data_IF_441549006188
#
_entry.id   IF_441549006188
#
_cell.length_a   1.000
_cell.length_b   1.000
_cell.length_c   1.000
_cell.angle_alpha   90.00
_cell.angle_beta   90.00
_cell.angle_gamma   90.00
#
_symmetry.space_group_name_H-M   'P 1'
#
loop_
_entity.id
_entity.type
_entity.pdbx_description
1 polymer ?
#
# COMPACT_ATOMS: atom_id res chain seq x y z
N UNK A 1 13.33 -15.36 22.27
CA UNK A 1 12.20 -15.42 23.03
C UNK A 1 11.03 -15.00 23.07
N UNK A 2 10.11 -15.41 21.89
CA UNK A 2 8.54 -15.19 21.81
C UNK A 2 7.99 -14.68 23.06
N UNK A 3 7.69 -13.21 23.22
CA UNK A 3 6.83 -12.65 24.42
C UNK A 3 5.25 -12.28 23.53
N UNK A 4 4.41 -13.28 23.92
CA UNK A 4 2.92 -12.74 23.44
C UNK A 4 2.58 -11.55 23.76
N UNK A 5 2.20 -10.57 23.22
CA UNK A 5 1.33 -9.61 23.42
C UNK A 5 -0.03 -10.02 23.93
N UNK A 6 -0.30 -9.94 25.42
CA UNK A 6 -1.64 -10.06 26.12
C UNK A 6 -2.29 -8.90 26.52
N UNK A 7 -4.04 -8.75 25.75
CA UNK A 7 -4.66 -7.45 26.44
C UNK A 7 -5.51 -8.44 27.82
N UNK A 8 -5.40 -7.70 29.13
CA UNK A 8 -6.26 -7.99 29.53
C UNK A 8 -7.87 -7.47 29.53
N UNK A 9 -8.94 -8.20 28.85
CA UNK A 9 -10.29 -7.51 28.85
C UNK A 9 -10.80 -8.16 30.56
N UNK A 10 -11.30 -7.16 31.13
CA UNK A 10 -12.65 -7.05 32.16
C UNK A 10 -14.36 -7.82 31.54
N UNK A 11 -15.13 -7.88 32.76
CA UNK A 11 -15.57 -8.93 32.65
C UNK A 11 -16.97 -8.91 32.24
N UNK A 12 -17.29 -7.22 31.37
CA UNK A 12 -18.68 -7.15 31.12
C UNK A 12 -18.71 -6.81 29.40
N UNK A 13 -17.28 -6.41 28.73
CA UNK A 13 -16.74 -6.38 27.90
C UNK A 13 -16.90 -7.67 26.34
N UNK A 14 -18.01 -7.70 25.32
CA UNK A 14 -17.95 -8.15 24.40
C UNK A 14 -16.80 -7.74 23.44
N UNK A 15 -15.78 -8.94 23.30
CA UNK A 15 -14.85 -8.45 22.34
C UNK A 15 -14.64 -7.73 21.31
N UNK A 16 -14.49 -6.53 20.79
CA UNK A 16 -14.06 -6.01 19.85
C UNK A 16 -13.22 -6.63 18.89
N UNK A 17 -14.01 -7.84 18.37
CA UNK A 17 -13.28 -8.51 17.43
C UNK A 17 -12.75 -7.42 16.30
N UNK A 18 -10.80 -7.35 16.12
CA UNK A 18 -10.29 -6.67 15.02
C UNK A 18 -10.88 -6.99 13.36
N UNK A 19 -12.14 -5.78 12.98
CA UNK A 19 -12.08 -6.06 11.57
C UNK A 19 -11.68 -6.17 10.63
N UNK A 20 -10.37 -6.48 10.94
CA UNK A 20 -9.29 -6.52 9.88
C UNK A 20 -7.64 -7.59 10.18
N UNK A 21 -7.36 -7.98 9.46
CA UNK A 21 -6.13 -9.10 9.66
C UNK A 21 -5.33 -7.92 9.97
N UNK A 22 -4.17 -8.59 11.19
CA UNK A 22 -2.76 -7.79 11.40
C UNK A 22 -1.57 -7.73 10.77
N UNK A 23 -1.53 -6.69 10.19
CA UNK A 23 -0.10 -6.22 9.55
C UNK A 23 1.25 -6.53 9.92
N UNK A 24 1.83 -7.06 9.08
CA UNK A 24 3.37 -6.92 9.60
C UNK A 24 3.89 -6.85 8.63
N UNK A 25 5.02 -5.88 9.38
CA UNK A 25 5.78 -4.84 8.51
C UNK A 25 7.89 -5.07 8.68
N UNK A 26 8.02 -5.14 7.48
CA UNK A 26 9.57 -5.16 7.46
C UNK A 26 10.29 -4.14 9.04
N UNK A 27 10.71 -4.75 9.72
CA UNK A 27 11.61 -3.92 10.85
C UNK A 27 13.00 -3.64 10.79
N UNK A 28 13.65 -2.53 11.06
CA UNK A 28 14.67 -2.11 11.15
C UNK A 28 15.09 -2.19 12.96
N UNK A 29 16.11 -2.24 13.28
CA UNK A 29 17.01 -1.67 14.64
C UNK A 29 16.85 -0.86 15.40
N UNK A 30 15.49 -1.33 16.20
CA UNK A 30 14.90 0.20 17.17
C UNK A 30 13.69 0.30 16.82
N UNK A 31 13.08 0.32 15.39
CA UNK A 31 11.77 0.34 15.11
C UNK A 31 10.92 -1.09 15.66
N UNK A 32 9.88 -1.06 16.51
CA UNK A 32 8.89 -1.93 16.65
C UNK A 32 7.63 -1.96 15.72
N UNK A 33 6.93 -3.04 15.23
CA UNK A 33 5.65 -3.79 15.09
C UNK A 33 4.96 -2.71 15.48
N UNK A 34 4.43 -2.34 16.45
CA UNK A 34 3.69 -1.55 16.99
C UNK A 34 3.87 0.22 16.96
N UNK A 35 4.95 0.32 16.50
CA UNK A 35 4.94 2.07 15.71
C UNK A 35 4.77 1.99 14.51
N UNK A 36 5.18 0.75 13.67
CA UNK A 36 4.81 0.77 12.29
C UNK A 36 3.39 0.54 11.79
N UNK A 37 2.32 0.12 12.77
CA UNK A 37 0.98 -0.28 12.43
C UNK A 37 0.62 1.41 13.39
N UNK A 38 1.01 1.87 14.03
CA UNK A 38 0.40 3.20 14.63
C UNK A 38 1.17 4.35 13.68
N UNK A 39 1.90 4.14 12.95
CA UNK A 39 2.35 5.19 11.84
C UNK A 39 1.31 4.97 10.31
N UNK A 40 1.31 3.79 10.18
CA UNK A 40 0.44 3.49 8.96
C UNK A 40 -1.17 3.62 9.56
N UNK A 41 -1.63 3.94 10.53
CA UNK A 41 -2.79 4.19 10.62
C UNK A 41 -3.42 5.74 10.77
N UNK A 42 -1.58 6.73 11.12
CA UNK A 42 -1.84 8.35 10.85
C UNK A 42 -1.61 8.29 9.50
N UNK A 43 -0.97 7.12 8.68
CA UNK A 43 -1.22 7.55 7.11
C UNK A 43 -2.15 7.76 6.61
N UNK A 44 -3.01 6.40 6.78
CA UNK A 44 -4.16 6.03 6.20
C UNK A 44 -5.12 7.04 6.74
N UNK A 45 -5.39 7.54 7.99
CA UNK A 45 -6.26 8.63 8.56
C UNK A 45 -5.99 10.41 7.53
N UNK A 46 -4.70 10.25 7.25
CA UNK A 46 -4.26 11.46 6.40
C UNK A 46 -4.77 11.18 5.25
N UNK A 47 -5.10 10.19 4.53
CA UNK A 47 -5.36 9.48 3.13
C UNK A 47 -6.52 10.32 3.06
N UNK A 48 -7.40 10.29 4.46
CA UNK A 48 -9.31 10.51 4.00
C UNK A 48 -9.02 12.03 4.08
N UNK A 49 -8.43 12.95 4.56
CA UNK A 49 -8.13 14.16 4.96
C UNK A 49 -7.65 14.83 3.53
N UNK A 50 -6.60 14.90 2.75
CA UNK A 50 -5.40 14.78 1.69
C UNK A 50 -6.10 14.02 1.00
N UNK A 51 -6.51 14.40 -0.24
CA UNK A 51 -6.40 13.55 -1.37
C UNK A 51 -5.66 13.99 -2.52
N UNK A 52 -4.85 12.28 -2.23
CA UNK A 52 -4.04 12.17 -3.23
C UNK A 52 -4.26 12.20 -5.01
N UNK A 53 -3.65 13.10 -5.30
CA UNK A 53 -4.18 13.38 -7.22
C UNK A 53 -3.91 11.81 -8.10
N UNK A 54 -4.76 11.84 -8.36
CA UNK A 54 -5.03 10.58 -9.08
C UNK A 54 -4.16 10.80 -10.81
N UNK A 55 -3.65 10.23 -10.71
CA UNK A 55 -2.32 10.00 -12.08
C UNK A 55 -2.76 9.40 -13.23
N UNK A 56 -3.61 7.97 -13.18
CA UNK A 56 -3.94 7.70 -14.01
C UNK A 56 -4.99 8.57 -14.61
N UNK A 57 -4.96 8.43 -15.96
CA UNK A 57 -6.09 9.05 -16.63
C UNK A 57 -7.43 8.41 -16.39
N UNK A 58 -8.80 8.79 -16.80
CA UNK A 58 -9.82 8.19 -16.03
C UNK A 58 -10.46 6.84 -17.23
N UNK A 59 -9.67 7.18 -18.95
CA UNK A 59 -9.74 5.96 -19.62
C UNK A 59 -9.13 4.57 -18.96
N UNK A 60 -8.16 4.17 -18.18
CA UNK A 60 -7.20 3.80 -17.83
C UNK A 60 -7.72 3.18 -16.48
N UNK A 61 -8.14 4.11 -15.70
CA UNK A 61 -8.72 3.68 -13.93
C UNK A 61 -9.58 3.30 -14.43
N UNK A 62 -10.79 3.39 -15.56
CA UNK A 62 -12.33 2.71 -15.60
C UNK A 62 -12.37 1.41 -15.21
N UNK A 63 -12.99 1.17 -13.81
CA UNK A 63 -13.54 0.21 -13.80
C UNK A 63 -12.73 -0.28 -12.54
N UNK A 64 -11.14 0.24 -12.25
CA UNK A 64 -10.19 -0.27 -11.11
C UNK A 64 -10.78 0.14 -9.89
N UNK A 65 -10.37 0.16 -8.88
CA UNK A 65 -10.05 0.01 -7.61
C UNK A 65 -9.79 1.68 -7.30
N UNK A 66 -10.13 2.53 -6.39
CA UNK A 66 -9.31 4.29 -6.59
C UNK A 66 -8.02 3.67 -5.64
N UNK A 67 -7.13 4.48 -5.97
CA UNK A 67 -5.71 4.17 -5.31
C UNK A 67 -6.05 4.61 -3.74
N UNK A 68 -6.84 5.48 -3.13
CA UNK A 68 -6.83 5.63 -1.32
C UNK A 68 -7.99 3.77 -0.86
N UNK A 69 -8.53 3.62 -1.64
CA UNK A 69 -8.97 2.21 -1.52
C UNK A 69 -7.80 1.08 -1.79
N UNK A 70 -7.27 1.06 -2.64
CA UNK A 70 -6.40 -0.10 -2.67
C UNK A 70 -5.31 0.03 -1.64
N UNK A 71 -5.21 1.17 -1.40
CA UNK A 71 -3.92 1.15 -0.19
C UNK A 71 -4.77 1.15 1.09
N UNK A 72 -5.66 0.99 1.55
CA UNK A 72 -6.24 1.01 2.23
C UNK A 72 -6.62 -0.86 2.36
N UNK A 73 -7.37 -0.98 1.28
CA UNK A 73 -7.03 -2.62 1.51
C UNK A 73 -6.18 -3.23 1.52
N UNK A 74 -5.30 -2.80 1.48
CA UNK A 74 -3.63 -3.88 1.20
C UNK A 74 -2.83 -3.08 2.56
N UNK A 75 -3.01 -2.83 3.04
CA UNK A 75 -2.75 -1.98 4.61
C UNK A 75 -3.79 -2.52 5.70
N UNK A 76 -4.85 -2.74 5.70
CA UNK A 76 -6.05 -3.61 6.67
C UNK A 76 -7.07 -4.01 5.69
N UNK A 77 -6.49 -5.21 5.48
CA UNK A 77 -7.34 -5.82 4.36
C UNK A 77 -8.26 -6.97 5.81
N UNK A 78 -9.99 -6.58 5.48
CA UNK A 78 -10.72 -7.25 5.99
C UNK A 78 -10.91 -8.68 6.18
N UNK A 79 -11.17 -9.65 7.23
CA UNK A 79 -10.88 -10.88 7.27
C UNK A 79 -11.48 -11.75 6.45
N UNK A 80 -12.53 -11.28 5.64
CA UNK A 80 -13.39 -11.87 4.31
C UNK A 80 -12.59 -11.99 3.25
N UNK A 81 -11.39 -10.81 3.09
CA UNK A 81 -10.53 -11.25 1.85
C UNK A 81 -9.66 -12.71 2.13
N UNK A 82 -9.38 -12.96 0.56
CA UNK A 82 -8.67 -14.12 0.38
C UNK A 82 -7.34 -13.96 0.58
N UNK A 83 -6.85 -14.41 1.54
CA UNK A 83 -5.30 -14.04 1.38
C UNK A 83 -4.83 -14.91 -0.06
N UNK A 84 -5.17 -15.64 -0.83
CA UNK A 84 -4.59 -16.78 -1.42
C UNK A 84 -4.78 -15.73 -2.84
N UNK A 85 -5.66 -14.84 -3.02
CA UNK A 85 -5.73 -13.70 -3.84
C UNK A 85 -4.56 -12.57 -4.25
N UNK A 86 -4.13 -12.17 -2.70
CA UNK A 86 -3.29 -11.53 -2.67
C UNK A 86 -1.44 -12.23 -2.26
N UNK A 87 -1.48 -13.20 -2.33
CA UNK A 87 -0.28 -14.35 -2.46
C UNK A 87 -0.12 -14.59 -4.27
N UNK A 88 -1.12 -14.63 -5.02
CA UNK A 88 -0.93 -14.69 -6.35
C UNK A 88 -1.03 -13.30 -6.85
N UNK A 89 -1.16 -12.50 -6.78
CA UNK A 89 -1.36 -10.68 -7.38
C UNK A 89 -2.49 -11.10 -8.10
N UNK A 90 -3.68 -11.31 -8.01
CA UNK A 90 -5.16 -11.90 -8.66
C UNK A 90 -5.99 -10.51 -7.77
N UNK A 91 -5.40 -9.92 -6.81
CA UNK A 91 -6.54 -9.01 -5.67
C UNK A 91 -6.38 -8.04 -6.88
N UNK A 92 -7.85 -6.46 -6.84
CA UNK A 92 -7.71 -6.01 -7.65
C UNK A 92 -6.62 -4.55 -6.85
N UNK A 93 -7.18 -4.38 -5.78
CA UNK A 93 -5.77 -3.69 -5.16
C UNK A 93 -4.48 -3.69 -5.77
N UNK A 94 -3.67 -4.90 -5.55
CA UNK A 94 -2.71 -4.94 -6.34
C UNK A 94 -2.64 -4.77 -7.46
N UNK A 95 -3.30 -5.46 -8.25
CA UNK A 95 -3.25 -5.03 -9.59
C UNK A 95 -3.08 -3.29 -9.97
N UNK A 96 -3.49 -3.02 -9.09
CA UNK A 96 -3.87 -1.67 -9.33
C UNK A 96 -2.68 -0.64 -9.38
N UNK A 97 -2.00 -1.18 -8.20
CA UNK A 97 -0.56 -0.46 -7.86
C UNK A 97 0.46 -0.92 -8.60
N UNK A 98 0.32 -2.86 -9.14
CA UNK A 98 1.34 -3.31 -10.02
C UNK A 98 1.25 -2.39 -11.40
N UNK A 99 -0.19 -2.20 -12.39
CA UNK A 99 0.02 -1.39 -13.12
C UNK A 99 0.61 0.07 -13.01
N UNK A 100 0.50 0.58 -11.73
CA UNK A 100 0.61 2.20 -12.08
C UNK A 100 2.52 1.84 -11.79
N UNK A 101 3.11 1.01 -11.10
CA UNK A 101 4.37 0.79 -11.16
C UNK A 101 5.34 0.64 -12.32
N UNK A 102 4.37 -0.59 -13.11
CA UNK A 102 4.78 -0.35 -14.31
C UNK A 102 5.37 0.76 -15.47
N UNK A 103 3.34 0.97 -15.17
CA UNK A 103 3.60 1.95 -16.20
C UNK A 103 4.72 3.49 -15.97
N UNK A 104 4.76 3.38 -14.50
CA UNK A 104 5.83 4.91 -14.34
C UNK A 104 7.19 4.25 -14.68
N UNK A 105 7.32 2.94 -14.44
CA UNK A 105 9.05 2.47 -15.12
C UNK A 105 8.56 2.61 -16.70
N UNK A 106 7.84 2.18 -17.29
CA UNK A 106 8.31 2.25 -18.21
C UNK A 106 7.92 3.34 -19.10
N UNK A 107 7.50 4.41 -18.40
CA UNK A 107 7.53 5.59 -18.84
C UNK A 107 9.22 6.48 -18.58
N UNK A 108 9.46 6.40 -17.51
CA UNK A 108 10.90 6.63 -17.43
C UNK A 108 11.86 6.06 -17.88
N UNK A 109 11.82 5.17 -18.41
CA UNK A 109 12.76 4.23 -19.97
C UNK A 109 12.89 5.51 -20.91
N UNK A 110 11.31 5.37 -21.36
CA UNK A 110 11.25 6.53 -22.23
C UNK A 110 11.64 7.62 -21.84
N UNK A 111 11.19 8.33 -20.89
CA UNK A 111 11.90 9.38 -20.74
C UNK A 111 13.32 10.08 -20.76
N UNK A 112 14.21 8.74 -19.95
CA UNK A 112 15.50 8.88 -20.32
C UNK A 112 16.24 9.10 -21.29
N UNK A 113 15.40 8.10 -22.43
CA UNK A 113 16.32 8.24 -24.05
C UNK A 113 15.96 9.27 -24.44
N UNK A 114 14.72 10.29 -24.16
CA UNK A 114 14.26 11.78 -25.02
C UNK A 114 15.27 12.84 -24.17
N UNK A 115 16.18 12.66 -23.21
CA UNK A 115 16.98 13.12 -22.28
C UNK A 115 18.48 12.78 -23.00
N UNK A 116 18.27 12.31 -23.43
CA UNK A 116 20.32 11.32 -24.04
C UNK A 116 19.96 11.89 -25.08
N UNK A 117 19.40 12.07 -26.29
CA UNK A 117 18.90 12.36 -27.35
C UNK A 117 18.84 13.88 -27.67
N UNK A 118 18.40 15.01 -26.74
CA UNK A 118 18.03 15.97 -26.57
C UNK A 118 19.28 16.45 -26.65
N UNK A 119 20.33 16.54 -25.61
CA UNK A 119 21.56 16.84 -24.83
C UNK A 119 22.74 15.81 -25.07
N UNK A 120 23.35 15.76 -26.64
CA UNK A 120 24.37 14.82 -26.62
C UNK A 120 25.16 15.47 -25.56
N UNK A 121 25.89 14.58 -24.67
CA UNK A 121 27.44 14.18 -24.13
C UNK A 121 28.39 15.35 -25.09
N UNK A 122 29.33 16.58 -24.47
CA UNK A 122 29.95 16.74 -25.37
C UNK A 122 31.14 16.04 -25.11
N UNK A 123 31.45 15.49 -26.56
CA UNK A 123 32.59 14.67 -26.91
C UNK A 123 33.70 15.46 -26.29
N UNK A 124 34.59 15.07 -25.42
CA UNK A 124 35.56 14.89 -24.77
C UNK A 124 37.05 15.46 -25.99
#
# INVERSE_FOLDING_TARGET
MIHPEYRVQGDLSTPELQETLTPVYPTTEGVKQATLRKLTDQALDLLDTCAIEELLPPELSQGMMTLPEALRTLHRPPPTLQLSDLETGQHPAQRRLILEELLAHNLSMFGVTRWCTTFPCPAA
#
